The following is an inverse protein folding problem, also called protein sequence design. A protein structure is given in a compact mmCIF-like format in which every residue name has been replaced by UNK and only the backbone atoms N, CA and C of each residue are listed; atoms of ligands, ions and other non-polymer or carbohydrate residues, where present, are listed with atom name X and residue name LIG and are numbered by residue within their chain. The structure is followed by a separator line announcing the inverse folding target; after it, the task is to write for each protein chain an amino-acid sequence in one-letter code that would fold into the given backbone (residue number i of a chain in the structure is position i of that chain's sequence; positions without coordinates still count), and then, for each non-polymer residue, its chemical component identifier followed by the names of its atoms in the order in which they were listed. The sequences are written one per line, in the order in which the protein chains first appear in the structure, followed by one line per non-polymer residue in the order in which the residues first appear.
data_IF_087575021969
#
_entry.id   IF_087575021969
#
_cell.length_a   1.000
_cell.length_b   1.000
_cell.length_c   1.000
_cell.angle_alpha   90.00
_cell.angle_beta   90.00
_cell.angle_gamma   90.00
#
_symmetry.space_group_name_H-M   'P 1'
#
loop_
_entity.id
_entity.type
_entity.pdbx_description
1 polymer ?
#
# COMPACT_ATOMS: atom_id res chain seq x y z
N UNK A 1 -8.39 -9.83 -12.89
CA UNK A 1 -7.72 -9.27 -11.96
C UNK A 1 -6.89 -8.09 -12.77
N UNK A 2 -7.41 -7.08 -13.39
CA UNK A 2 -6.60 -6.21 -14.06
C UNK A 2 -7.26 -4.77 -13.20
N UNK A 3 -5.64 -4.29 -13.78
CA UNK A 3 -5.61 -3.01 -13.56
C UNK A 3 -4.55 -1.91 -14.97
N UNK A 4 -6.05 -1.12 -15.80
CA UNK A 4 -5.69 -0.63 -16.54
C UNK A 4 -4.62 0.42 -17.01
N UNK A 5 -4.69 1.48 -15.77
CA UNK A 5 -4.14 2.61 -15.79
C UNK A 5 -2.93 2.12 -14.68
N UNK A 6 -2.21 3.10 -14.92
CA UNK A 6 -1.16 3.26 -13.91
C UNK A 6 -1.74 4.16 -12.83
N UNK A 7 -1.23 3.56 -11.33
CA UNK A 7 -1.90 4.66 -10.10
C UNK A 7 -1.17 6.08 -10.27
N UNK A 8 -1.73 6.85 -10.27
CA UNK A 8 -1.42 8.25 -10.29
C UNK A 8 -1.28 8.47 -8.17
N UNK A 9 0.16 9.05 -8.51
CA UNK A 9 0.92 9.63 -6.94
C UNK A 9 1.06 10.83 -7.27
N UNK A 10 0.33 12.29 -5.91
CA UNK A 10 0.34 13.04 -6.27
C UNK A 10 0.42 13.43 -4.48
N UNK A 11 0.65 13.06 -3.32
CA UNK A 11 0.34 13.70 -2.48
C UNK A 11 0.99 12.63 -1.00
N UNK A 12 1.40 13.36 0.15
CA UNK A 12 2.30 12.34 0.98
C UNK A 12 1.25 11.93 1.85
N UNK A 13 1.13 11.40 2.98
CA UNK A 13 0.39 11.27 3.78
C UNK A 13 1.38 10.56 4.95
N UNK A 14 0.62 10.40 6.32
CA UNK A 14 1.57 9.89 7.68
C UNK A 14 0.59 9.06 8.30
N UNK A 15 1.15 8.02 8.77
CA UNK A 15 0.53 7.51 10.22
C UNK A 15 1.52 7.61 11.28
N UNK A 16 0.55 7.64 12.49
CA UNK A 16 1.55 8.54 13.53
C UNK A 16 2.42 7.25 14.37
N UNK A 17 2.78 7.85 14.94
CA UNK A 17 3.86 6.64 15.94
C UNK A 17 4.05 7.39 17.31
N UNK A 18 4.81 6.51 17.65
CA UNK A 18 5.41 7.03 19.29
C UNK A 18 6.70 7.68 18.89
N UNK A 19 7.46 7.07 18.36
CA UNK A 19 8.58 7.77 17.93
C UNK A 19 8.83 8.42 16.17
N UNK A 20 7.73 9.13 16.09
CA UNK A 20 7.96 9.51 14.86
C UNK A 20 6.81 8.71 14.21
N UNK A 21 6.75 9.56 12.45
CA UNK A 21 5.20 9.71 12.02
C UNK A 21 6.15 8.48 10.82
N UNK A 22 5.12 7.74 10.34
CA UNK A 22 5.30 7.00 9.12
C UNK A 22 5.11 7.81 8.04
N UNK A 23 6.19 7.93 6.99
CA UNK A 23 5.52 8.89 5.82
C UNK A 23 5.68 7.84 4.71
N UNK A 24 4.10 8.79 3.75
CA UNK A 24 4.42 7.80 3.16
C UNK A 24 3.53 7.97 1.53
N UNK A 25 3.89 7.63 0.53
CA UNK A 25 3.25 8.50 -0.61
C UNK A 25 1.63 7.97 -0.83
N UNK A 26 0.68 8.41 -1.27
CA UNK A 26 -0.70 7.75 -1.13
C UNK A 26 -0.63 8.67 -2.60
N UNK A 27 -0.82 6.75 -3.30
CA UNK A 27 -2.02 6.38 -4.31
C UNK A 27 -3.38 7.33 -4.34
N UNK A 28 -3.45 7.78 -5.62
CA UNK A 28 -4.96 7.92 -5.62
C UNK A 28 -6.43 7.02 -5.55
N UNK A 29 -6.91 6.84 -4.78
CA UNK A 29 -7.90 5.92 -4.53
C UNK A 29 -8.95 5.92 -5.71
N UNK A 30 -8.78 4.96 -6.96
CA UNK A 30 -9.40 4.76 -8.46
C UNK A 30 -10.51 3.69 -7.96
N UNK A 31 -11.62 3.71 -8.93
CA UNK A 31 -11.99 2.52 -9.20
C UNK A 31 -11.87 1.30 -9.19
N UNK A 32 -10.51 1.19 -10.39
CA UNK A 32 -9.73 -0.21 -10.34
C UNK A 32 -9.23 -0.26 -9.42
N UNK A 33 -8.75 0.38 -8.75
CA UNK A 33 -8.19 0.02 -7.55
C UNK A 33 -8.47 -0.48 -6.34
N UNK A 34 -9.82 0.24 -5.90
CA UNK A 34 -10.98 -0.49 -4.97
C UNK A 34 -11.26 -1.68 -5.01
N UNK A 35 -11.22 -2.00 -6.95
CA UNK A 35 -12.39 -3.12 -7.18
C UNK A 35 -11.36 -4.03 -6.82
N UNK A 36 -10.28 -3.94 -7.13
CA UNK A 36 -9.13 -4.88 -7.35
C UNK A 36 -8.75 -5.52 -5.60
N UNK A 37 -8.82 -4.76 -4.92
CA UNK A 37 -8.82 -4.95 -3.36
C UNK A 37 -9.71 -5.89 -2.88
N UNK A 38 -11.05 -5.23 -3.26
CA UNK A 38 -12.52 -6.03 -3.17
C UNK A 38 -12.59 -7.13 -3.46
N UNK A 39 -12.14 -7.24 -4.70
CA UNK A 39 -12.01 -8.86 -5.32
C UNK A 39 -11.18 -9.47 -4.47
N UNK A 40 -9.53 -8.88 -3.88
CA UNK A 40 -9.05 -9.84 -3.36
C UNK A 40 -9.35 -10.02 -2.19
N UNK A 41 -10.15 -9.32 -1.53
CA UNK A 41 -10.31 -9.75 0.06
C UNK A 41 -11.41 -10.58 -0.24
N UNK A 42 -12.43 -10.76 -0.98
CA UNK A 42 -13.38 -11.79 -1.16
C UNK A 42 -12.96 -13.02 -1.36
N UNK A 43 -11.80 -13.10 -2.26
CA UNK A 43 -11.20 -14.57 -2.57
C UNK A 43 -10.45 -15.13 -1.26
N UNK A 44 -9.96 -14.04 -0.92
CA UNK A 44 -9.19 -14.42 0.87
C UNK A 44 -10.10 -15.05 1.64
N UNK A 45 -10.82 -14.21 1.84
CA UNK A 45 -12.59 -14.82 2.98
C UNK A 45 -13.09 -16.13 2.40
N UNK A 46 -13.16 -16.75 0.97
CA UNK A 46 -13.96 -17.56 0.85
C UNK A 46 -12.64 -18.70 0.87
N UNK A 47 -11.00 -18.73 1.13
CA UNK A 47 -10.41 -19.47 1.80
C UNK A 47 -10.18 -19.64 2.98
N UNK A 48 -10.85 -18.81 4.03
CA UNK A 48 -10.82 -18.97 5.05
C UNK A 48 -10.50 -18.28 5.74
N UNK A 49 -9.23 -16.97 5.24
CA UNK A 49 -8.59 -15.95 5.33
C UNK A 49 -9.16 -15.15 6.38
N UNK A 50 -9.12 -14.74 7.82
CA UNK A 50 -9.92 -13.75 8.45
C UNK A 50 -9.11 -11.95 8.03
N UNK A 51 -10.00 -11.48 7.48
CA UNK A 51 -9.76 -10.15 7.06
C UNK A 51 -9.55 -9.40 8.29
N UNK A 52 -9.28 -7.79 8.88
CA UNK A 52 -9.47 -7.05 9.66
C UNK A 52 -10.40 -5.78 9.16
N UNK A 53 -11.72 -5.57 9.60
CA UNK A 53 -13.18 -5.25 8.85
C UNK A 53 -11.82 -3.51 9.03
N UNK A 54 -11.02 -2.93 8.70
CA UNK A 54 -10.69 -1.37 8.17
C UNK A 54 -10.57 -1.48 6.35
N UNK A 55 -11.02 -0.19 6.85
CA UNK A 55 -11.05 0.81 4.94
C UNK A 55 -9.80 0.43 4.53
N UNK A 56 -9.29 0.20 3.63
CA UNK A 56 -8.19 -0.14 2.40
C UNK A 56 -7.57 1.25 2.39
N UNK A 57 -6.51 1.29 3.14
CA UNK A 57 -5.70 2.33 2.81
C UNK A 57 -4.43 2.19 2.12
N UNK A 58 -4.03 2.55 0.84
CA UNK A 58 -3.08 2.28 -0.22
C UNK A 58 -2.01 3.41 0.08
N UNK A 59 -0.55 2.06 0.71
CA UNK A 59 0.25 3.77 0.64
C UNK A 59 1.49 2.98 0.52
N UNK A 60 2.83 3.79 0.03
CA UNK A 60 4.04 3.33 -0.70
C UNK A 60 4.89 4.01 0.94
N UNK A 61 5.34 3.24 1.96
CA UNK A 61 5.76 3.59 2.75
C UNK A 61 7.78 4.44 2.36
N UNK A 62 7.49 5.55 2.41
CA UNK A 62 9.39 5.70 2.56
C UNK A 62 10.11 6.03 3.52
N UNK A 63 9.73 6.62 4.59
CA UNK A 63 10.60 6.69 5.70
C UNK A 63 9.92 6.13 7.43
N UNK A 64 10.57 6.30 7.86
CA UNK A 64 9.66 5.99 9.63
C UNK A 64 10.59 6.70 10.37
N UNK A 65 10.04 6.94 10.96
CA UNK A 65 10.61 7.92 12.35
C UNK A 65 10.60 9.42 11.93
N UNK A 66 9.22 10.04 11.31
CA UNK A 66 9.31 11.47 10.78
C UNK A 66 8.91 12.50 11.49
N UNK A 67 9.28 13.66 11.56
CA UNK A 67 9.14 14.74 12.58
C UNK A 67 7.51 14.85 12.30
N UNK A 68 7.04 14.79 13.59
CA UNK A 68 5.95 15.37 13.69
C UNK A 68 5.68 16.56 13.25
N UNK A 69 6.13 17.54 13.96
CA UNK A 69 6.21 19.07 13.42
C UNK A 69 6.14 19.14 12.08
N UNK A 70 6.53 18.70 11.19
CA UNK A 70 6.20 18.51 9.59
C UNK A 70 5.43 18.68 9.25
N UNK A 71 4.75 19.80 8.24
CA UNK A 71 3.41 19.26 7.73
C UNK A 71 3.42 18.33 6.05
N UNK A 72 4.07 17.54 6.48
CA UNK A 72 4.67 16.41 5.11
C UNK A 72 3.34 16.32 4.38
N UNK A 73 2.20 16.28 4.11
CA UNK A 73 0.92 16.35 3.55
C UNK A 73 1.07 17.78 2.48
N UNK A 74 1.88 18.66 3.42
CA UNK A 74 1.75 19.87 2.29
C UNK A 74 3.28 19.96 1.66
N UNK A 75 3.81 19.50 1.37
CA UNK A 75 5.46 19.44 0.39
C UNK A 75 4.79 19.34 -0.67
N UNK A 76 5.26 20.13 -1.66
CA UNK A 76 4.99 20.05 -3.39
C UNK A 76 5.64 18.62 -3.69
N UNK A 77 4.81 17.95 -4.07
CA UNK A 77 5.25 16.73 -5.40
C UNK A 77 4.58 16.40 -6.73
N UNK A 78 5.58 16.63 -7.35
CA UNK A 78 5.72 16.56 -8.55
C UNK A 78 4.64 14.85 -9.05
N UNK A 79 3.49 15.24 -9.54
CA UNK A 79 2.33 14.16 -9.75
C UNK A 79 3.57 13.02 -10.58
N UNK A 80 3.28 11.51 -10.14
CA UNK A 80 4.11 10.54 -10.35
C UNK A 80 3.01 9.75 -10.81
N UNK A 81 2.94 8.66 -12.18
CA UNK A 81 2.35 7.40 -12.69
C UNK A 81 2.76 6.29 -12.47
N UNK A 82 2.43 5.52 -11.44
CA UNK A 82 2.88 4.45 -11.23
C UNK A 82 2.31 2.90 -12.15
N UNK A 83 3.29 2.55 -12.66
CA UNK A 83 2.83 1.04 -13.68
C UNK A 83 2.98 0.00 -13.08
N UNK A 84 1.29 -0.40 -12.29
CA UNK A 84 1.37 -2.09 -11.89
C UNK A 84 1.18 -3.01 -12.66
N UNK A 85 1.69 -4.23 -12.28
CA UNK A 85 2.11 -5.11 -13.81
C UNK A 85 1.96 -6.42 -12.57
N UNK A 86 2.24 -6.26 -11.46
CA UNK A 86 1.90 -8.14 -10.06
C UNK A 86 1.59 -7.22 -9.46
N UNK A 87 0.69 -8.37 -8.65
CA UNK A 87 0.00 -8.30 -7.33
C UNK A 87 0.83 -9.46 -6.55
N UNK A 88 1.64 -8.91 -5.56
CA UNK A 88 2.13 -10.24 -4.63
C UNK A 88 1.49 -10.49 -3.24
N UNK A 89 0.71 -11.75 -2.61
CA UNK A 89 0.62 -11.85 -1.56
C UNK A 89 2.38 -12.09 -0.63
N UNK A 90 2.04 -11.38 0.39
CA UNK A 90 3.90 -11.41 1.40
C UNK A 90 3.48 -11.76 2.66
N UNK A 91 4.04 -12.79 2.92
CA UNK A 91 4.08 -13.04 4.52
C UNK A 91 5.55 -11.84 5.17
N UNK A 92 4.91 -11.28 6.36
CA UNK A 92 6.41 -10.42 7.35
C UNK A 92 6.84 -11.23 7.49
N UNK A 93 8.08 -11.44 8.38
CA UNK A 93 8.87 -11.99 8.98
C UNK A 93 9.56 -11.97 9.91
N UNK A 94 9.79 -11.46 11.32
CA UNK A 94 10.02 -10.54 12.47
C UNK A 94 11.27 -11.29 12.72
N UNK A 95 12.33 -10.34 12.89
CA UNK A 95 13.62 -11.24 12.87
C UNK A 95 14.75 -9.98 14.06
N UNK A 96 15.91 -10.52 14.43
CA UNK A 96 16.53 -9.86 15.54
C UNK A 96 17.28 -8.59 14.52
N UNK A 97 17.35 -8.33 13.40
CA UNK A 97 18.15 -7.72 12.79
C UNK A 97 16.81 -6.89 11.76
N UNK A 98 15.68 -7.05 12.16
CA UNK A 98 14.82 -6.00 11.35
C UNK A 98 13.29 -7.70 10.57
N UNK A 99 12.21 -6.85 9.83
CA UNK A 99 12.28 -7.58 8.96
C UNK A 99 12.49 -8.15 7.76
N UNK A 100 11.78 -8.91 7.42
CA UNK A 100 11.97 -9.76 6.33
C UNK A 100 10.50 -10.47 5.24
N UNK A 101 10.69 -10.59 4.09
CA UNK A 101 9.36 -10.43 3.42
C UNK A 101 9.57 -11.98 2.09
N UNK A 102 8.45 -12.68 2.69
CA UNK A 102 8.53 -13.75 1.49
C UNK A 102 7.80 -13.57 0.63
N UNK A 103 7.52 -13.85 -0.73
CA UNK A 103 6.33 -14.00 -1.64
C UNK A 103 5.79 -15.19 -1.50
N UNK A 104 4.40 -15.20 -1.22
CA UNK A 104 3.52 -16.39 -1.03
C UNK A 104 3.21 -16.75 -2.37
N UNK A 105 2.64 -15.79 -2.75
CA UNK A 105 1.75 -15.92 -3.77
C UNK A 105 2.12 -14.52 -5.13
N UNK A 106 2.64 -14.89 -6.35
CA UNK A 106 1.93 -13.44 -7.19
C UNK A 106 1.57 -13.60 -8.43
N UNK A 107 0.69 -12.49 -9.01
CA UNK A 107 -0.34 -12.69 -9.77
C UNK A 107 0.11 -11.63 -10.87
N UNK A 108 0.19 -11.88 -12.58
CA UNK A 108 0.27 -10.53 -13.12
C UNK A 108 -0.99 -10.18 -13.68
N UNK A 109 -0.97 -9.09 -13.78
CA UNK A 109 -2.17 -8.10 -14.07
C UNK A 109 -2.05 -8.00 -15.44
N UNK A 110 -3.61 -8.30 -16.05
CA UNK A 110 -3.64 -7.38 -17.45
C UNK A 110 -3.47 -6.26 -17.67
N UNK A 111 -2.85 -5.67 -19.10
CA UNK A 111 -3.02 -4.57 -19.66
C UNK A 111 -4.12 -4.00 -20.01
#
# INVERSE_FOLDING_TARGET
LSLHDALPISHLGRFPGERGDVIFLRPQQSPPLMGLQKQLAQELEQEGIFLEKRPFSPHITLARRGKKEVSWERLPLSPLMLPVRTLSLMESIPSPGGTSYRTLHQIHLEE
#
